data_IF_662721832857
#
_entry.id   IF_662721832857
#
_cell.length_a   1.000
_cell.length_b   1.000
_cell.length_c   1.000
_cell.angle_alpha   90.00
_cell.angle_beta   90.00
_cell.angle_gamma   90.00
#
_symmetry.space_group_name_H-M   'P 1'
#
loop_
_entity.id
_entity.type
_entity.pdbx_description
1 polymer ?
#
# COMPACT_ATOMS: atom_id res chain seq x y z
N UNK A 1 -1.37 24.90 -12.31
CA UNK A 1 -0.50 25.09 -13.44
C UNK A 1 0.69 25.90 -12.55
N UNK A 2 2.07 25.48 -12.88
CA UNK A 2 3.17 26.09 -12.72
C UNK A 2 4.49 25.82 -13.61
N UNK A 3 5.10 26.37 -13.58
CA UNK A 3 6.18 26.85 -14.85
C UNK A 3 7.60 25.73 -14.48
N UNK A 4 7.96 24.85 -14.68
CA UNK A 4 9.67 23.97 -15.15
C UNK A 4 10.47 24.97 -14.72
N UNK A 5 11.33 25.06 -13.40
CA UNK A 5 12.37 26.04 -13.54
C UNK A 5 13.75 25.45 -13.74
N UNK A 6 13.86 24.22 -12.99
CA UNK A 6 14.73 23.28 -12.95
C UNK A 6 14.55 21.94 -13.10
N UNK A 7 15.76 20.90 -13.45
CA UNK A 7 15.13 19.38 -13.18
C UNK A 7 16.79 18.60 -12.81
N UNK A 8 16.73 18.23 -11.67
CA UNK A 8 17.66 17.25 -11.20
C UNK A 8 17.37 16.13 -11.46
N UNK A 9 18.50 15.30 -11.78
CA UNK A 9 18.60 13.97 -12.06
C UNK A 9 19.36 13.35 -10.77
N UNK A 10 18.04 12.45 -9.97
CA UNK A 10 18.97 11.45 -8.95
C UNK A 10 19.02 10.05 -9.28
N UNK A 11 19.38 9.48 -8.92
CA UNK A 11 19.83 7.95 -8.56
C UNK A 11 17.77 7.22 -8.08
N UNK A 12 17.80 7.15 -9.58
CA UNK A 12 15.95 6.02 -9.01
C UNK A 12 14.93 7.26 -8.66
N UNK A 13 15.34 8.90 -8.91
CA UNK A 13 14.54 9.54 -8.90
C UNK A 13 14.82 11.06 -9.30
N UNK A 14 13.92 11.51 -10.12
CA UNK A 14 14.14 13.01 -10.67
C UNK A 14 13.09 14.09 -10.23
N UNK A 15 13.76 15.27 -9.90
CA UNK A 15 13.24 16.25 -9.00
C UNK A 15 12.96 17.68 -9.97
N UNK A 16 11.84 17.76 -9.68
CA UNK A 16 11.50 18.80 -10.90
C UNK A 16 11.47 20.46 -9.69
N UNK A 17 12.02 21.34 -10.04
CA UNK A 17 11.40 22.67 -9.23
C UNK A 17 10.87 23.58 -10.36
N UNK A 18 9.55 23.91 -9.67
CA UNK A 18 8.12 24.25 -10.19
C UNK A 18 7.81 25.82 -9.50
N UNK A 19 7.57 26.87 -10.12
CA UNK A 19 7.26 28.03 -10.50
C UNK A 19 6.04 28.54 -10.55
N UNK A 20 5.25 29.08 -9.54
CA UNK A 20 3.97 29.71 -10.03
C UNK A 20 3.73 30.99 -9.88
N UNK A 21 4.79 31.74 -10.25
CA UNK A 21 4.94 33.21 -9.41
C UNK A 21 4.17 33.82 -8.19
N UNK A 22 3.94 33.02 -7.52
CA UNK A 22 3.43 33.59 -5.53
C UNK A 22 4.84 33.85 -5.22
N UNK A 23 6.04 33.39 -5.37
CA UNK A 23 7.46 34.17 -4.54
C UNK A 23 7.61 32.62 -4.33
N UNK A 24 7.63 31.80 -4.18
CA UNK A 24 8.20 30.59 -3.43
C UNK A 24 8.31 29.34 -4.94
N UNK A 25 9.18 28.87 -4.79
CA UNK A 25 9.04 27.42 -6.09
C UNK A 25 9.11 26.17 -4.77
N UNK A 26 8.57 25.34 -5.30
CA UNK A 26 8.39 24.04 -4.81
C UNK A 26 9.13 22.93 -5.37
N UNK A 27 9.46 21.97 -4.57
CA UNK A 27 10.23 20.56 -5.68
C UNK A 27 9.23 19.96 -5.90
N UNK A 28 9.45 18.80 -6.51
CA UNK A 28 8.58 18.01 -6.89
C UNK A 28 8.88 17.05 -7.68
N UNK A 29 8.86 15.44 -6.85
CA UNK A 29 9.77 14.39 -6.63
C UNK A 29 8.82 12.90 -8.23
N UNK A 30 9.59 12.93 -8.90
CA UNK A 30 8.56 11.26 -9.70
C UNK A 30 10.08 10.20 -9.33
N UNK A 31 9.71 9.16 -8.45
CA UNK A 31 10.48 7.80 -9.00
C UNK A 31 10.77 7.76 -10.37
N UNK A 32 11.89 7.49 -10.74
CA UNK A 32 12.51 7.11 -12.16
C UNK A 32 12.62 5.54 -11.90
N UNK A 33 12.71 4.65 -12.92
CA UNK A 33 13.47 3.52 -12.84
C UNK A 33 14.86 3.63 -13.11
N UNK A 34 15.62 2.88 -12.16
CA UNK A 34 16.99 2.90 -11.73
C UNK A 34 17.56 2.27 -12.53
N UNK A 35 18.46 3.26 -13.34
CA UNK A 35 19.65 2.83 -14.41
C UNK A 35 20.06 1.46 -14.16
N UNK A 36 20.30 0.83 -15.16
CA UNK A 36 21.13 -0.74 -14.69
C UNK A 36 22.39 -0.38 -14.02
N UNK A 37 22.97 -1.23 -13.17
CA UNK A 37 24.29 -0.98 -12.28
C UNK A 37 24.90 -1.02 -13.79
N UNK A 38 26.15 -0.24 -14.09
CA UNK A 38 27.55 -0.45 -14.86
C UNK A 38 28.16 -2.06 -13.93
N UNK A 39 28.06 -2.58 -14.30
CA UNK A 39 28.99 -3.96 -13.59
C UNK A 39 28.13 -5.01 -13.72
N UNK A 40 26.83 -5.33 -14.21
CA UNK A 40 26.32 -6.53 -14.98
C UNK A 40 26.50 -6.68 -16.45
N UNK A 41 27.54 -6.78 -17.36
CA UNK A 41 28.09 -7.54 -18.46
C UNK A 41 27.82 -8.60 -18.65
N UNK A 42 27.63 -9.61 -18.36
CA UNK A 42 27.58 -10.94 -18.53
C UNK A 42 27.38 -11.32 -19.60
N UNK A 43 28.22 -11.60 -20.63
CA UNK A 43 28.28 -12.17 -22.00
C UNK A 43 26.75 -12.49 -22.56
N UNK A 44 26.05 -11.46 -23.54
CA UNK A 44 25.88 -12.33 -24.69
C UNK A 44 25.41 -11.39 -25.98
N UNK A 45 26.36 -11.46 -26.86
CA UNK A 45 26.39 -11.14 -28.23
C UNK A 45 25.36 -12.36 -29.03
N UNK A 46 24.41 -12.11 -29.81
CA UNK A 46 24.34 -11.64 -31.41
C UNK A 46 23.03 -11.86 -31.93
N UNK A 47 22.87 -10.66 -32.33
CA UNK A 47 23.02 -10.32 -33.98
C UNK A 47 22.04 -9.37 -35.11
N UNK A 48 22.92 -8.41 -35.43
CA UNK A 48 22.57 -7.96 -36.59
C UNK A 48 20.88 -7.34 -37.00
N UNK A 49 21.55 -5.64 -37.55
CA UNK A 49 21.20 -5.32 -38.65
C UNK A 49 20.20 -4.39 -38.61
N UNK A 50 20.12 -3.33 -39.31
CA UNK A 50 19.31 -2.85 -40.34
C UNK A 50 19.28 -1.09 -40.13
N UNK A 51 19.80 -0.21 -41.67
CA UNK A 51 19.50 0.87 -41.59
C UNK A 51 18.90 2.16 -41.37
N UNK A 52 18.99 3.18 -41.50
CA UNK A 52 17.98 4.71 -41.52
C UNK A 52 17.21 4.67 -41.95
N UNK A 53 15.74 5.52 -41.54
CA UNK A 53 15.82 6.32 -42.09
C UNK A 53 14.17 7.52 -41.28
N UNK A 54 14.27 8.62 -41.44
CA UNK A 54 12.97 9.88 -41.58
C UNK A 54 11.98 9.42 -40.71
N UNK A 55 11.37 10.28 -40.48
CA UNK A 55 10.39 11.51 -40.55
C UNK A 55 9.17 11.03 -40.53
N UNK A 56 8.12 11.24 -39.34
CA UNK A 56 6.94 11.77 -39.03
C UNK A 56 5.95 11.98 -37.93
N UNK A 57 5.96 13.22 -37.93
CA UNK A 57 4.62 13.66 -37.27
C UNK A 57 3.54 12.45 -37.33
N UNK A 58 2.92 12.75 -35.95
CA UNK A 58 1.15 11.82 -35.97
C UNK A 58 1.04 12.78 -34.84
N UNK A 59 0.32 13.75 -34.67
CA UNK A 59 -0.70 14.70 -34.26
C UNK A 59 -1.62 13.13 -33.06
N UNK A 60 -1.65 13.36 -32.11
CA UNK A 60 -2.90 12.68 -31.00
C UNK A 60 -2.88 13.41 -30.14
N UNK A 61 -4.31 14.40 -30.17
CA UNK A 61 -4.95 14.88 -28.61
C UNK A 61 -5.36 13.72 -28.05
N UNK A 62 -4.77 13.69 -26.95
CA UNK A 62 -5.17 12.76 -26.10
C UNK A 62 -5.39 12.98 -24.63
N UNK A 63 -5.66 13.07 -23.76
CA UNK A 63 -5.66 13.70 -22.50
C UNK A 63 -4.92 11.70 -21.86
N UNK A 64 -4.25 11.85 -22.18
CA UNK A 64 -3.06 11.39 -21.44
C UNK A 64 -2.47 10.82 -20.02
N UNK A 65 -3.00 10.05 -19.39
CA UNK A 65 -2.79 9.88 -18.11
C UNK A 65 -1.57 9.08 -17.66
N UNK A 66 -0.17 10.04 -18.03
CA UNK A 66 0.98 9.19 -18.35
C UNK A 66 1.60 8.94 -17.04
N UNK A 67 1.97 7.35 -17.20
CA UNK A 67 2.23 6.59 -15.46
C UNK A 67 3.70 7.23 -15.61
N UNK A 68 4.24 7.45 -14.18
CA UNK A 68 5.38 7.81 -13.60
C UNK A 68 6.76 8.06 -14.32
N UNK A 69 6.88 6.56 -14.92
CA UNK A 69 8.40 6.46 -15.90
C UNK A 69 7.62 7.36 -17.17
N UNK A 70 7.01 7.29 -17.79
CA UNK A 70 6.95 8.36 -18.93
C UNK A 70 6.56 9.91 -19.32
N UNK A 71 6.72 10.28 -17.62
CA UNK A 71 6.39 11.73 -17.28
C UNK A 71 7.92 12.41 -17.34
N UNK A 72 8.58 11.21 -17.26
CA UNK A 72 10.51 11.53 -16.67
C UNK A 72 10.70 12.52 -18.07
N UNK A 73 10.50 11.82 -19.31
CA UNK A 73 11.24 11.84 -20.41
C UNK A 73 10.81 13.44 -21.16
N UNK A 74 9.35 13.48 -20.84
CA UNK A 74 8.25 14.54 -22.05
C UNK A 74 8.38 15.75 -21.47
N UNK A 75 9.06 16.19 -19.89
CA UNK A 75 9.10 17.79 -19.62
C UNK A 75 10.43 17.79 -19.43
N UNK A 76 10.18 19.45 -19.80
CA UNK A 76 11.37 19.87 -19.72
C UNK A 76 11.57 20.96 -19.37
N UNK A 77 12.57 22.10 -19.10
CA UNK A 77 12.49 23.51 -18.45
C UNK A 77 12.40 24.03 -19.14
N UNK A 78 11.33 25.32 -18.71
CA UNK A 78 10.06 26.79 -19.27
C UNK A 78 8.96 25.68 -19.98
N UNK A 79 8.15 24.59 -19.65
CA UNK A 79 7.11 23.94 -19.88
C UNK A 79 5.62 24.14 -18.55
N UNK A 80 4.85 24.56 -19.27
CA UNK A 80 4.04 24.84 -17.80
C UNK A 80 3.10 23.66 -18.00
N UNK A 81 3.07 23.08 -16.50
CA UNK A 81 2.66 21.94 -16.14
C UNK A 81 1.37 21.88 -14.67
N UNK A 82 0.60 21.08 -15.21
CA UNK A 82 -0.60 21.14 -14.14
C UNK A 82 0.36 19.38 -13.41
N UNK A 83 0.35 19.61 -12.12
CA UNK A 83 1.37 19.05 -10.77
C UNK A 83 0.16 18.44 -9.97
N UNK A 84 -0.18 17.17 -9.95
CA UNK A 84 -0.64 16.62 -8.49
C UNK A 84 -0.53 15.61 -7.89
N UNK A 85 -0.46 15.38 -6.91
CA UNK A 85 0.14 15.04 -5.85
C UNK A 85 0.29 14.98 -4.42
N UNK A 86 1.32 14.18 -3.73
CA UNK A 86 0.79 13.87 -2.05
C UNK A 86 1.92 15.26 -1.35
N UNK A 87 1.39 16.04 -0.97
CA UNK A 87 2.51 16.82 0.18
C UNK A 87 3.05 15.95 1.31
N UNK A 88 4.74 15.70 1.09
CA UNK A 88 5.54 15.50 2.17
C UNK A 88 6.43 16.53 2.51
N UNK A 89 7.20 16.24 3.51
CA UNK A 89 8.25 16.67 4.39
C UNK A 89 9.32 16.51 4.15
N UNK A 90 10.57 17.00 3.59
CA UNK A 90 11.93 16.19 3.39
C UNK A 90 13.06 17.82 3.70
N UNK A 91 13.79 17.14 4.64
CA UNK A 91 14.76 17.79 5.53
C UNK A 91 13.99 19.39 5.73
N UNK A 92 12.99 19.58 5.99
CA UNK A 92 11.97 20.49 6.54
C UNK A 92 11.69 21.61 5.66
N UNK A 93 11.47 21.13 4.22
CA UNK A 93 11.07 21.48 3.05
C UNK A 93 9.82 20.62 2.42
N UNK A 94 9.04 21.64 1.87
CA UNK A 94 7.76 21.06 1.90
C UNK A 94 8.21 20.70 0.12
N UNK A 95 7.51 19.09 -0.42
CA UNK A 95 7.86 18.29 -1.51
C UNK A 95 6.63 17.95 -1.80
N UNK A 96 6.17 17.67 -3.43
CA UNK A 96 5.40 17.32 -3.92
C UNK A 96 5.31 15.78 -4.40
N UNK A 97 5.34 14.35 -3.63
CA UNK A 97 5.32 13.77 -4.30
C UNK A 97 4.45 13.27 -5.52
N UNK A 98 4.48 13.39 -7.22
CA UNK A 98 3.98 13.47 -8.40
C UNK A 98 3.22 12.20 -8.24
N UNK A 99 2.29 12.65 -8.27
CA UNK A 99 1.08 10.75 -8.86
C UNK A 99 0.81 11.12 -10.41
N UNK A 100 0.70 12.73 -10.52
CA UNK A 100 -0.21 13.11 -11.62
C UNK A 100 0.27 14.36 -12.51
N UNK A 101 1.23 14.24 -13.67
CA UNK A 101 1.22 15.68 -14.40
C UNK A 101 0.63 16.07 -15.47
N UNK A 102 0.32 16.92 -16.29
CA UNK A 102 -0.35 17.17 -17.43
C UNK A 102 0.29 18.57 -17.66
N UNK A 103 0.57 18.42 -19.05
CA UNK A 103 1.28 19.38 -19.71
C UNK A 103 0.36 19.99 -20.30
N UNK A 104 0.19 21.75 -20.19
CA UNK A 104 -0.36 22.83 -20.87
C UNK A 104 -0.05 23.55 -21.73
N UNK A 105 -0.52 23.17 -22.40
CA UNK A 105 -0.03 23.66 -23.96
C UNK A 105 -0.33 25.00 -24.75
N UNK A 106 -1.23 25.56 -23.97
CA UNK A 106 -1.98 26.53 -24.44
C UNK A 106 -2.00 28.04 -23.33
N UNK A 107 -1.79 29.52 -24.16
CA UNK A 107 -1.79 30.50 -22.84
C UNK A 107 -3.62 30.31 -22.77
N UNK A 108 -4.36 29.53 -23.20
CA UNK A 108 -5.89 30.63 -22.85
C UNK A 108 -6.03 28.85 -22.32
N UNK A 109 -5.79 27.73 -22.12
CA UNK A 109 -5.63 27.44 -20.85
C UNK A 109 -4.81 27.76 -19.75
N UNK A 110 -3.90 28.26 -19.74
CA UNK A 110 -3.63 29.10 -18.60
C UNK A 110 -4.67 30.12 -17.56
N UNK A 111 -4.69 30.91 -18.47
CA UNK A 111 -5.63 31.49 -18.18
C UNK A 111 -6.78 30.99 -17.39
N UNK A 112 -7.72 29.84 -17.86
CA UNK A 112 -8.77 29.15 -17.42
C UNK A 112 -8.23 28.60 -16.08
N UNK A 113 -6.92 28.04 -16.21
CA UNK A 113 -6.58 27.57 -14.32
C UNK A 113 -6.06 28.77 -13.49
N UNK A 114 -5.68 29.88 -14.31
CA UNK A 114 -6.03 30.68 -13.07
C UNK A 114 -7.30 31.30 -12.88
N UNK A 115 -8.17 31.27 -13.30
CA UNK A 115 -9.52 31.44 -13.16
C UNK A 115 -9.97 30.37 -12.08
N UNK A 116 -9.87 29.23 -12.42
CA UNK A 116 -10.48 28.05 -11.37
C UNK A 116 -9.65 28.33 -10.15
N UNK A 117 -8.60 28.84 -10.03
CA UNK A 117 -8.20 28.69 -8.74
C UNK A 117 -8.01 29.59 -7.67
N UNK A 118 -8.26 31.11 -8.55
CA UNK A 118 -9.05 32.01 -7.40
C UNK A 118 -10.41 31.91 -7.49
N UNK A 119 -11.39 31.39 -7.92
CA UNK A 119 -12.58 30.69 -7.69
C UNK A 119 -12.45 29.98 -6.27
N UNK A 120 -11.75 29.23 -6.51
CA UNK A 120 -11.20 27.73 -5.29
C UNK A 120 -11.13 28.61 -4.41
N UNK A 121 -9.73 29.45 -4.39
CA UNK A 121 -9.37 29.97 -3.51
C UNK A 121 -10.81 31.18 -2.21
N UNK A 122 -11.22 31.89 -3.68
CA UNK A 122 -12.45 33.20 -2.91
C UNK A 122 -13.76 31.89 -1.76
N UNK A 123 -14.15 31.19 -2.84
CA UNK A 123 -15.47 30.95 -2.51
C UNK A 123 -15.15 29.34 -1.41
N UNK A 124 -14.12 28.22 -1.24
CA UNK A 124 -13.65 27.50 -0.42
C UNK A 124 -12.58 28.00 0.10
N UNK A 125 -11.79 28.36 -0.33
CA UNK A 125 -10.39 27.91 0.93
C UNK A 125 -10.30 29.11 2.05
N UNK A 126 -10.96 30.84 1.18
CA UNK A 126 -11.11 31.39 2.23
C UNK A 126 -12.26 31.72 3.23
N UNK A 127 -12.90 30.68 3.19
CA UNK A 127 -13.96 30.73 4.32
C UNK A 127 -13.58 29.36 5.00
N UNK A 128 -14.22 30.40 6.29
CA UNK A 128 -13.41 29.42 7.08
C UNK A 128 -14.07 28.17 7.91
N UNK A 129 -13.74 26.79 7.89
CA UNK A 129 -14.49 25.83 8.06
C UNK A 129 -15.25 25.30 8.92
N UNK A 130 -16.61 25.60 9.10
CA UNK A 130 -17.08 25.53 10.37
C UNK A 130 -17.88 24.21 10.45
N UNK A 131 -18.37 23.76 11.32
CA UNK A 131 -19.05 22.43 11.55
C UNK A 131 -20.30 22.92 12.85
N UNK A 132 -21.42 23.05 12.58
CA UNK A 132 -22.28 23.15 13.34
C UNK A 132 -22.32 22.06 14.46
N UNK A 133 -22.41 22.59 15.72
CA UNK A 133 -22.58 22.00 16.81
C UNK A 133 -23.70 20.85 17.33
N UNK A 134 -24.86 20.90 16.33
CA UNK A 134 -25.87 19.65 16.00
C UNK A 134 -25.47 18.59 15.20
N UNK A 135 -24.67 19.16 14.16
CA UNK A 135 -23.47 17.99 13.23
C UNK A 135 -22.42 17.48 13.90
N UNK A 136 -22.05 18.00 14.55
CA UNK A 136 -21.24 17.32 15.33
C UNK A 136 -21.06 16.37 16.46
N UNK A 137 -22.48 16.69 16.92
CA UNK A 137 -23.15 16.12 18.08
C UNK A 137 -23.56 14.64 17.34
N UNK A 138 -24.67 14.62 15.83
CA UNK A 138 -25.15 14.06 14.92
C UNK A 138 -23.76 13.16 14.69
N UNK A 139 -22.55 13.26 14.61
CA UNK A 139 -21.64 12.46 13.94
C UNK A 139 -20.79 11.67 15.01
N UNK A 140 -21.00 12.45 16.05
CA UNK A 140 -20.18 10.86 17.49
C UNK A 140 -21.25 10.14 17.88
N UNK A 141 -22.26 10.67 17.81
CA UNK A 141 -23.78 9.80 18.17
C UNK A 141 -23.54 8.62 17.36
N UNK A 142 -23.52 8.95 16.07
CA UNK A 142 -23.54 7.57 14.95
C UNK A 142 -22.36 7.30 15.25
N UNK A 143 -21.12 7.37 15.38
CA UNK A 143 -19.81 6.76 15.40
C UNK A 143 -19.82 6.01 16.48
N UNK A 144 -19.81 6.38 17.86
CA UNK A 144 -20.55 5.42 18.93
C UNK A 144 -21.68 4.35 19.00
N UNK A 145 -22.56 5.02 17.86
CA UNK A 145 -23.53 3.67 17.61
C UNK A 145 -23.03 2.34 16.84
N UNK A 146 -22.21 2.92 15.67
CA UNK A 146 -21.31 2.21 14.88
C UNK A 146 -20.58 0.94 15.67
N UNK A 147 -19.43 1.71 16.35
CA UNK A 147 -18.52 1.31 17.77
C UNK A 147 -19.18 0.03 18.09
N UNK A 148 -19.89 0.36 19.00
CA UNK A 148 -20.98 -0.45 19.50
C UNK A 148 -21.57 -1.55 19.04
N UNK A 149 -22.36 -1.86 17.43
CA UNK A 149 -22.37 -2.41 16.60
C UNK A 149 -21.45 -3.24 16.32
N UNK A 150 -20.33 -2.82 15.70
CA UNK A 150 -19.03 -3.71 15.67
C UNK A 150 -18.79 -4.23 16.73
N UNK A 151 -18.67 -4.04 17.82
CA UNK A 151 -18.16 -4.69 18.83
C UNK A 151 -19.14 -5.56 19.35
N UNK A 152 -20.63 -5.72 19.50
CA UNK A 152 -21.75 -6.38 19.36
C UNK A 152 -21.11 -7.56 18.45
N UNK A 153 -20.72 -7.25 17.12
CA UNK A 153 -21.12 -8.21 16.00
C UNK A 153 -19.76 -9.13 15.83
N UNK A 154 -18.83 -8.41 16.48
CA UNK A 154 -17.33 -9.49 16.86
C UNK A 154 -17.68 -10.14 17.83
N UNK A 155 -18.21 -9.88 19.18
CA UNK A 155 -18.86 -10.82 20.57
C UNK A 155 -19.59 -11.83 19.96
N UNK A 156 -20.56 -11.45 18.97
CA UNK A 156 -21.26 -12.30 17.88
C UNK A 156 -20.79 -13.83 17.37
N UNK A 157 -19.95 -13.30 16.55
CA UNK A 157 -19.08 -14.10 15.37
C UNK A 157 -17.81 -15.18 16.51
N UNK A 158 -16.88 -14.25 17.11
CA UNK A 158 -16.32 -14.91 17.96
C UNK A 158 -17.15 -16.37 18.93
N UNK A 159 -18.41 -15.99 19.82
CA UNK A 159 -18.81 -16.81 20.63
C UNK A 159 -19.09 -17.80 19.15
N UNK A 160 -19.93 -17.62 18.46
CA UNK A 160 -20.03 -19.12 17.10
C UNK A 160 -18.79 -19.46 16.76
N UNK A 161 -17.99 -18.55 16.38
CA UNK A 161 -16.52 -19.73 16.61
C UNK A 161 -16.20 -20.64 17.33
N UNK A 162 -16.28 -20.30 18.76
CA UNK A 162 -15.96 -20.90 19.68
C UNK A 162 -16.71 -22.45 19.69
N UNK A 163 -18.20 -21.90 19.69
CA UNK A 163 -19.11 -23.51 19.60
C UNK A 163 -18.93 -24.12 18.38
N UNK A 164 -18.61 -23.37 17.29
CA UNK A 164 -17.95 -24.59 16.31
C UNK A 164 -16.89 -25.71 16.56
N UNK A 165 -15.89 -25.08 17.80
CA UNK A 165 -14.72 -25.47 17.73
C UNK A 165 -14.91 -26.63 18.69
N UNK A 166 -16.02 -26.09 19.89
CA UNK A 166 -16.60 -27.34 21.00
C UNK A 166 -17.53 -28.73 20.40
N UNK A 167 -18.40 -28.27 19.09
CA UNK A 167 -18.68 -29.51 18.47
C UNK A 167 -17.62 -29.87 17.67
N UNK A 168 -16.98 -29.35 16.71
CA UNK A 168 -15.97 -29.85 16.40
C UNK A 168 -14.61 -30.89 16.87
N UNK A 169 -14.64 -30.34 18.13
CA UNK A 169 -13.67 -31.27 19.34
C UNK A 169 -14.67 -32.70 19.69
N UNK A 170 -16.11 -32.07 20.10
CA UNK A 170 -16.72 -33.23 20.76
C UNK A 170 -16.41 -34.11 19.65
N UNK A 171 -17.19 -34.23 18.12
CA UNK A 171 -17.08 -34.84 17.30
C UNK A 171 -15.47 -35.62 17.00
N UNK A 172 -14.47 -35.16 17.59
CA UNK A 172 -13.03 -36.06 17.64
C UNK A 172 -13.07 -36.47 18.68
N UNK A 173 -13.35 -36.16 19.80
CA UNK A 173 -13.35 -37.05 20.93
C UNK A 173 -14.12 -38.29 20.88
N UNK A 174 -15.23 -38.48 20.35
CA UNK A 174 -16.13 -39.59 19.72
C UNK A 174 -15.50 -40.23 19.06
N UNK A 175 -14.67 -39.43 18.36
CA UNK A 175 -14.27 -41.03 17.48
C UNK A 175 -12.80 -41.49 17.52
N UNK A 176 -11.90 -41.06 18.84
CA UNK A 176 -11.06 -41.53 19.94
C UNK A 176 -11.24 -42.41 20.63
N UNK A 177 -12.90 -42.40 21.59
CA UNK A 177 -13.55 -43.34 22.22
C UNK A 177 -13.77 -44.55 21.83
N UNK A 178 -14.08 -44.70 20.92
CA UNK A 178 -14.82 -46.09 19.68
C UNK A 178 -13.21 -46.48 18.97
N UNK A 179 -12.13 -45.86 18.96
CA UNK A 179 -11.08 -45.97 18.48
C UNK A 179 -10.19 -47.09 19.98
N UNK A 180 -10.80 -46.33 20.87
CA UNK A 180 -9.74 -47.32 22.22
C UNK A 180 -10.72 -48.59 22.73
N UNK A 181 -12.05 -48.66 22.41
CA UNK A 181 -12.94 -49.51 22.35
C UNK A 181 -12.55 -50.48 21.66
N UNK A 182 -12.64 -50.59 20.34
CA UNK A 182 -12.02 -51.43 19.66
C UNK A 182 -10.55 -51.91 19.74
N UNK A 183 -10.07 -50.95 20.29
CA UNK A 183 -8.44 -52.03 20.42
C UNK A 183 -7.86 -52.65 21.52
N UNK A 184 -9.26 -52.51 22.77
CA UNK A 184 -8.90 -52.96 23.92
C UNK A 184 -9.95 -54.33 24.29
N UNK A 185 -10.89 -54.68 23.09
CA UNK A 185 -11.43 -56.39 22.86
C UNK A 185 -10.68 -57.02 21.88
N UNK A 186 -9.23 -56.39 21.28
CA UNK A 186 -8.76 -57.40 20.46
C UNK A 186 -7.72 -58.14 21.12
N UNK A 187 -7.06 -57.69 22.74
CA UNK A 187 -6.31 -57.88 23.30
C UNK A 187 -6.28 -59.19 24.04
N UNK A 188 -7.32 -59.56 24.65
CA UNK A 188 -8.03 -60.82 25.37
C UNK A 188 -7.80 -62.01 24.63
N UNK A 189 -7.32 -62.04 23.46
CA UNK A 189 -7.00 -63.59 22.58
C UNK A 189 -5.39 -63.74 22.22
N UNK A 190 -4.51 -63.42 22.90
CA UNK A 190 -2.82 -64.08 22.61
C UNK A 190 -2.77 -64.18 24.03
N UNK A 191 -2.85 -65.77 24.55
CA UNK A 191 -2.00 -66.07 25.34
C UNK A 191 -0.61 -65.88 25.43
N UNK A 192 -0.29 -66.40 26.56
CA UNK A 192 1.12 -67.35 27.17
C UNK A 192 2.59 -65.85 27.30
N UNK A 193 2.86 -66.13 28.13
CA UNK A 193 4.62 -65.88 28.71
C UNK A 193 5.85 -66.28 28.08
N UNK A 194 7.24 -65.64 28.49
CA UNK A 194 7.77 -65.27 29.80
C UNK A 194 8.63 -64.06 28.96
N UNK A 195 9.53 -63.77 30.46
CA UNK A 195 10.62 -63.44 30.84
C UNK A 195 11.32 -62.13 31.24
N UNK A 196 11.54 -61.31 32.33
CA UNK A 196 12.70 -61.00 32.65
C UNK A 196 12.96 -59.54 32.39
N UNK A 197 13.55 -58.55 33.00
CA UNK A 197 14.27 -57.95 33.61
C UNK A 197 13.54 -56.44 34.14
N UNK A 198 13.78 -56.04 35.56
CA UNK A 198 14.95 -55.33 36.04
C UNK A 198 15.08 -54.46 35.62
N UNK A 199 14.52 -53.00 36.47
CA UNK A 199 15.20 -51.70 36.26
C UNK A 199 14.15 -50.98 36.00
N UNK A 200 13.56 -49.52 36.44
CA UNK A 200 14.62 -48.79 38.08
C UNK A 200 13.29 -47.55 37.68
N UNK A 201 12.79 -47.06 39.13
CA UNK A 201 13.21 -45.54 38.81
C UNK A 201 13.41 -44.40 37.92
N UNK A 202 12.42 -43.44 38.66
CA UNK A 202 12.03 -42.70 39.47
C UNK A 202 11.75 -41.30 38.45
N UNK A 203 10.95 -40.60 38.60
CA UNK A 203 10.63 -39.30 39.02
C UNK A 203 10.61 -38.13 37.41
N UNK A 204 10.40 -37.01 37.21
CA UNK A 204 9.69 -35.97 38.21
C UNK A 204 9.23 -35.01 36.73
N UNK A 205 8.23 -34.65 37.00
CA UNK A 205 7.95 -33.13 37.31
C UNK A 205 8.89 -31.98 36.29
N UNK A 206 7.82 -30.55 35.90
CA UNK A 206 8.16 -29.82 35.93
C UNK A 206 8.25 -29.71 34.37
N UNK A 207 8.36 -27.86 33.21
CA UNK A 207 7.79 -27.21 33.71
C UNK A 207 7.59 -26.50 32.65
N UNK A 208 6.62 -25.47 33.00
CA UNK A 208 6.22 -24.02 31.79
C UNK A 208 7.77 -23.45 31.73
N UNK A 209 7.60 -22.98 30.46
CA UNK A 209 8.36 -21.88 30.25
C UNK A 209 7.89 -21.23 28.85
N UNK A 210 7.79 -19.71 29.75
CA UNK A 210 7.02 -18.80 28.97
C UNK A 210 8.08 -17.35 29.17
N UNK A 211 8.32 -16.87 27.84
CA UNK A 211 9.04 -15.92 27.34
C UNK A 211 8.84 -15.27 26.11
N UNK A 212 8.85 -14.36 25.88
CA UNK A 212 8.08 -13.04 26.46
C UNK A 212 9.66 -12.11 26.33
N UNK A 213 10.02 -11.75 25.15
CA UNK A 213 10.95 -10.57 24.86
C UNK A 213 10.61 -10.30 23.38
#
# INVERSE_FOLDING_TARGET
MWVVVAIDDFYGHRVYTIDDSTGECIECSVETPKPPKPGAQGAKEVARGGAASSSRTATAQGTATTSSSVLAADIDVGMVVDVKGRVKLFRDRKQIKIQKVQRIGSTAQEVQFWGKIQDFRRDVLSRPWLLDKRDVRRAKKQHLADVDADERRRRRKERHRLLQQEEADRRRGVGKADRHRATTTTDLVHRQSPAKSKGGRTHGDGQYDALGL
#
